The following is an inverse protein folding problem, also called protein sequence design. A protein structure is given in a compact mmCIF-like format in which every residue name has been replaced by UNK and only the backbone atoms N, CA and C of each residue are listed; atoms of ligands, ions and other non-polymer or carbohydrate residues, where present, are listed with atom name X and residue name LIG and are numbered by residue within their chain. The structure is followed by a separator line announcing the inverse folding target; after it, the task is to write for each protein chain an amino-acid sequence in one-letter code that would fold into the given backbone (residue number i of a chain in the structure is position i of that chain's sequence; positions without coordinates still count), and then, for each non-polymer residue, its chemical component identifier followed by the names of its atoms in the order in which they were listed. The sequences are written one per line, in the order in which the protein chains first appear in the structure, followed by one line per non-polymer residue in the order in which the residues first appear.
data_IF_005896294416
#
_entry.id   IF_005896294416
#
_cell.length_a   1.000
_cell.length_b   1.000
_cell.length_c   1.000
_cell.angle_alpha   90.00
_cell.angle_beta   90.00
_cell.angle_gamma   90.00
#
_symmetry.space_group_name_H-M   'P 1'
#
loop_
_entity.id
_entity.type
_entity.pdbx_description
1 polymer ?
#
# COMPACT_ATOMS: atom_id res chain seq x y z
N UNK A 1 -14.85 -17.97 -17.73
CA UNK A 1 -14.19 -16.49 -17.28
C UNK A 1 -12.66 -16.37 -18.26
N UNK A 2 -12.58 -15.21 -18.42
CA UNK A 2 -11.70 -15.30 -19.48
C UNK A 2 -10.60 -14.31 -18.65
N UNK A 3 -9.57 -14.36 -18.32
CA UNK A 3 -9.14 -13.12 -17.62
C UNK A 3 -8.00 -12.25 -19.00
N UNK A 4 -8.27 -10.95 -18.89
CA UNK A 4 -7.52 -10.36 -19.60
C UNK A 4 -6.17 -11.07 -19.26
N UNK A 5 -4.83 -10.58 -20.47
CA UNK A 5 -3.59 -11.00 -20.61
C UNK A 5 -2.83 -10.08 -19.27
N UNK A 6 -2.12 -10.46 -18.07
CA UNK A 6 -1.80 -10.16 -17.12
C UNK A 6 -0.38 -9.25 -17.97
N UNK A 7 -0.34 -8.47 -17.78
CA UNK A 7 1.27 -7.67 -17.44
C UNK A 7 1.47 -7.26 -16.53
N UNK A 8 2.96 -7.86 -16.43
CA UNK A 8 4.16 -7.77 -15.21
C UNK A 8 4.44 -6.84 -15.03
N UNK A 9 4.94 -5.99 -13.89
CA UNK A 9 5.22 -4.65 -13.94
C UNK A 9 6.71 -4.96 -12.58
N UNK A 10 7.52 -5.02 -13.11
CA UNK A 10 8.99 -4.75 -11.91
C UNK A 10 9.51 -3.67 -11.24
N UNK A 11 9.34 -3.76 -10.08
CA UNK A 11 9.59 -2.65 -9.21
C UNK A 11 10.79 -2.70 -8.60
N UNK A 12 11.96 -2.39 -8.37
CA UNK A 12 13.35 -2.65 -7.74
C UNK A 12 13.10 -1.81 -6.47
N UNK A 13 13.48 -2.74 -5.41
CA UNK A 13 13.25 -2.40 -3.97
C UNK A 13 14.52 -2.65 -3.25
N UNK A 14 14.88 -1.67 -1.96
CA UNK A 14 15.92 -1.86 -1.84
C UNK A 14 15.51 -2.22 -0.06
N UNK A 15 16.46 -2.25 0.81
CA UNK A 15 16.23 -2.61 2.14
C UNK A 15 15.64 -1.06 3.12
N UNK A 16 14.46 -0.93 3.70
CA UNK A 16 13.84 -0.12 4.11
C UNK A 16 12.58 0.55 3.76
N UNK A 17 12.97 0.17 2.29
CA UNK A 17 11.78 0.65 1.20
C UNK A 17 10.24 0.30 1.74
N UNK A 18 9.31 1.03 1.80
CA UNK A 18 8.30 0.97 1.86
C UNK A 18 7.11 0.71 1.23
N UNK A 19 6.21 -0.34 0.38
CA UNK A 19 5.74 -0.40 -0.16
C UNK A 19 4.07 -0.57 0.30
N UNK A 20 3.09 0.51 -0.31
CA UNK A 20 2.07 0.57 -0.06
C UNK A 20 1.00 -0.33 -1.23
N UNK A 21 0.37 -1.32 -1.28
CA UNK A 21 -0.64 -1.60 -2.02
C UNK A 21 -2.43 -1.08 -1.08
N UNK A 22 -2.90 -0.45 -2.34
CA UNK A 22 -4.03 -0.46 -2.11
C UNK A 22 -5.60 -0.88 -3.25
N UNK A 23 -6.67 -1.21 -2.30
CA UNK A 23 -7.48 -1.93 -3.69
C UNK A 23 -8.32 0.03 -3.88
N UNK A 24 -9.50 -0.32 -5.22
CA UNK A 24 -9.93 0.88 -5.29
C UNK A 24 -10.82 1.34 -4.55
N UNK A 25 -11.51 0.71 -3.48
CA UNK A 25 -11.95 1.12 -2.29
C UNK A 25 -11.34 2.58 -1.58
N UNK A 26 -10.12 2.67 -1.69
CA UNK A 26 -9.33 3.55 -0.98
C UNK A 26 -9.15 4.52 -1.91
N UNK A 27 -8.90 5.92 -1.85
CA UNK A 27 -8.96 7.32 -2.66
C UNK A 27 -8.00 7.45 -2.82
N UNK A 28 -6.96 7.72 -3.87
CA UNK A 28 -5.98 7.16 -4.49
C UNK A 28 -5.27 8.37 -4.24
N UNK A 29 -5.69 9.85 -3.67
CA UNK A 29 -5.27 11.38 -3.22
C UNK A 29 -4.27 10.58 -1.76
N UNK A 30 -4.57 9.92 -1.37
CA UNK A 30 -3.32 9.43 -0.03
C UNK A 30 -2.00 9.53 -0.60
N UNK A 31 -2.02 9.48 -1.39
CA UNK A 31 -0.28 9.67 -1.86
C UNK A 31 0.17 11.02 -2.29
N UNK A 32 -0.84 12.11 -2.13
CA UNK A 32 -0.55 13.46 -2.23
C UNK A 32 -0.23 13.66 -0.67
N UNK A 33 -0.44 12.79 0.21
CA UNK A 33 0.07 13.27 1.61
C UNK A 33 1.61 12.78 2.03
N UNK A 34 2.33 13.96 3.03
CA UNK A 34 3.08 12.73 3.32
C UNK A 34 3.43 12.41 4.74
N UNK A 35 3.44 10.41 4.19
CA UNK A 35 3.37 9.84 4.74
C UNK A 35 4.34 9.68 5.94
N UNK A 36 4.24 9.03 7.11
CA UNK A 36 5.21 9.16 8.23
C UNK A 36 6.05 7.44 8.05
N UNK A 37 7.06 7.36 7.25
CA UNK A 37 7.93 6.73 7.08
C UNK A 37 8.66 6.08 8.41
N UNK A 38 8.71 6.70 9.47
CA UNK A 38 9.02 6.03 10.65
C UNK A 38 7.60 5.18 11.59
N UNK A 39 6.48 5.40 10.78
CA UNK A 39 5.36 4.61 12.19
C UNK A 39 6.00 3.55 11.05
N UNK A 40 5.07 2.20 12.29
CA UNK A 40 5.37 1.01 12.25
C UNK A 40 4.38 0.63 10.98
N UNK A 41 4.67 -0.77 9.84
CA UNK A 41 3.58 -0.93 8.83
C UNK A 41 2.11 -0.54 9.55
N UNK A 42 1.35 -1.50 10.83
CA UNK A 42 0.15 -1.53 10.81
C UNK A 42 -0.64 -0.42 11.10
N UNK A 43 0.18 0.66 11.79
CA UNK A 43 -0.07 2.01 12.02
C UNK A 43 -0.05 2.98 11.30
N UNK A 44 0.50 2.60 10.16
CA UNK A 44 0.70 3.17 8.78
C UNK A 44 -0.64 2.76 8.36
N UNK A 45 -1.16 1.60 7.95
CA UNK A 45 -2.00 0.81 7.20
C UNK A 45 -3.24 1.36 7.77
N UNK A 46 -3.43 1.71 8.94
CA UNK A 46 -5.07 1.89 9.81
C UNK A 46 -5.08 3.52 9.49
N UNK A 47 -4.12 4.07 9.41
CA UNK A 47 -3.58 5.79 9.30
C UNK A 47 -4.46 6.06 7.99
N UNK A 48 -4.01 5.27 6.74
CA UNK A 48 -4.23 5.28 5.48
C UNK A 48 -5.90 4.74 5.69
N UNK A 49 -6.56 3.47 5.68
CA UNK A 49 -7.56 3.28 5.56
C UNK A 49 -8.86 4.15 6.18
N UNK A 50 -8.42 4.40 7.99
CA UNK A 50 -9.03 5.50 8.50
C UNK A 50 -9.59 7.17 7.85
N UNK A 51 -8.63 7.70 6.82
CA UNK A 51 -8.90 8.95 6.24
C UNK A 51 -9.02 8.23 5.26
N UNK A 52 -8.74 7.54 3.99
CA UNK A 52 -9.06 7.57 2.81
C UNK A 52 -9.75 6.61 2.28
N UNK A 53 -10.12 5.42 3.58
CA UNK A 53 -11.15 4.29 3.05
C UNK A 53 -12.55 4.86 2.93
N UNK A 54 -13.08 4.70 1.22
CA UNK A 54 -14.18 5.00 0.71
C UNK A 54 -15.10 4.28 2.19
N UNK A 55 -16.45 4.93 1.96
CA UNK A 55 -17.72 4.11 3.10
C UNK A 55 -18.54 3.57 1.99
N UNK A 56 -18.78 3.17 0.91
CA UNK A 56 -19.17 3.29 -0.13
C UNK A 56 -18.62 1.66 -0.66
N UNK A 57 -17.51 1.13 -0.28
CA UNK A 57 -17.36 -0.08 -0.83
C UNK A 57 -15.79 -0.27 0.19
N UNK A 58 -16.06 -1.92 -0.50
CA UNK A 58 -14.37 -2.35 0.00
C UNK A 58 -13.46 -2.18 0.00
N UNK A 59 -12.77 -1.40 1.53
CA UNK A 59 -11.41 -0.74 1.62
C UNK A 59 -10.41 -1.52 1.95
N UNK A 60 -9.02 -2.12 1.16
CA UNK A 60 -7.89 -2.63 1.64
C UNK A 60 -6.40 -1.64 1.74
N UNK A 61 -6.12 -1.91 2.67
CA UNK A 61 -4.39 -1.39 2.54
C UNK A 61 -3.30 -2.14 3.36
N UNK A 62 -2.72 -2.65 2.23
CA UNK A 62 -1.44 -3.27 2.61
C UNK A 62 -0.38 -2.58 2.95
N UNK A 63 0.51 -2.24 3.88
CA UNK A 63 1.86 -1.72 3.92
C UNK A 63 2.85 -2.72 4.49
N UNK A 64 3.92 -2.77 3.74
CA UNK A 64 4.77 -3.62 3.71
C UNK A 64 6.31 -2.79 4.04
N UNK A 65 7.14 -3.17 5.10
CA UNK A 65 8.45 -2.45 5.10
C UNK A 65 9.59 -4.01 4.56
N UNK A 66 10.25 -3.35 3.54
CA UNK A 66 10.85 -4.54 3.12
C UNK A 66 12.46 -4.30 4.05
N UNK A 67 12.80 -5.46 4.61
CA UNK A 67 14.12 -5.59 5.32
C UNK A 67 15.23 -6.05 4.33
N UNK A 68 15.06 -6.40 2.84
CA UNK A 68 16.52 -7.57 2.75
C UNK A 68 16.72 -8.62 2.79
N UNK A 69 17.44 -9.34 2.96
CA UNK A 69 18.24 -10.89 3.93
C UNK A 69 17.84 -11.01 5.59
N UNK A 70 17.33 -11.85 5.45
CA UNK A 70 17.60 -12.49 6.97
C UNK A 70 18.96 -12.93 7.02
N UNK A 71 19.73 -11.90 7.93
CA UNK A 71 21.15 -12.76 7.73
C UNK A 71 20.81 -13.41 9.25
#
# INVERSE_FOLDING_TARGET
MHLPALAAEIVPVTPGDTLILTTDGVRSDFSNERLSHQDPPPKLADHILARWGKQNDDALVLVVRYLGLAT
#
